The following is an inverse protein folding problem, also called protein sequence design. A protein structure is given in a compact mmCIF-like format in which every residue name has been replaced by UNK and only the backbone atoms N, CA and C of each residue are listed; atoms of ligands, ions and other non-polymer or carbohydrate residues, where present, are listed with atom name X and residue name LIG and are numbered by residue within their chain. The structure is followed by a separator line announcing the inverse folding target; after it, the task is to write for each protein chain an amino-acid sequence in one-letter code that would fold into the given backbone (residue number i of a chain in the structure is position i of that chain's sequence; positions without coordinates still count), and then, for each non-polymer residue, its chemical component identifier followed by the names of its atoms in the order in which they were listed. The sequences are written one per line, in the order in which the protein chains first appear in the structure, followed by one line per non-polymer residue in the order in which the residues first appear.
data_IF_390588056375
#
_entry.id   IF_390588056375
#
_cell.length_a   1.000
_cell.length_b   1.000
_cell.length_c   1.000
_cell.angle_alpha   90.00
_cell.angle_beta   90.00
_cell.angle_gamma   90.00
#
_symmetry.space_group_name_H-M   'P 1'
#
loop_
_entity.id
_entity.type
_entity.pdbx_description
1 polymer ?
#
# COMPACT_ATOMS: atom_id res chain seq x y z
N UNK A 1 14.68 -6.54 71.87
CA UNK A 1 13.46 -6.52 70.69
C UNK A 1 13.63 -5.66 69.46
N UNK A 2 14.17 -6.04 68.87
CA UNK A 2 14.28 -5.93 67.15
C UNK A 2 13.64 -5.82 66.27
N UNK A 3 12.87 -5.00 65.86
CA UNK A 3 11.79 -5.27 64.88
C UNK A 3 12.51 -5.35 63.33
N UNK A 4 12.56 -6.64 62.82
CA UNK A 4 12.86 -5.84 61.48
C UNK A 4 11.68 -6.10 60.10
N UNK A 5 11.58 -4.62 59.87
CA UNK A 5 10.60 -4.12 58.58
C UNK A 5 11.10 -4.89 57.37
N UNK A 6 10.36 -6.08 56.46
CA UNK A 6 10.65 -6.48 55.23
C UNK A 6 9.93 -5.35 54.14
N UNK A 7 10.60 -4.61 53.92
CA UNK A 7 10.01 -3.89 52.66
C UNK A 7 9.74 -4.81 51.29
N UNK A 8 8.60 -5.32 51.04
CA UNK A 8 8.35 -5.52 49.87
C UNK A 8 8.13 -4.61 48.35
N UNK A 9 8.79 -5.00 47.81
CA UNK A 9 9.43 -4.35 46.45
C UNK A 9 8.11 -4.84 45.81
N UNK A 10 7.08 -3.87 45.24
CA UNK A 10 6.31 -4.55 44.10
C UNK A 10 6.67 -4.11 42.66
N UNK A 11 6.88 -4.99 42.21
CA UNK A 11 7.35 -4.86 40.65
C UNK A 11 5.66 -5.11 39.99
N UNK A 12 5.84 -4.09 39.24
CA UNK A 12 4.89 -3.82 38.51
C UNK A 12 5.38 -4.79 36.61
N UNK A 13 4.49 -5.29 36.15
CA UNK A 13 4.80 -5.72 34.95
C UNK A 13 4.09 -4.53 34.23
N UNK A 14 5.30 -3.81 33.22
CA UNK A 14 5.13 -3.24 31.83
C UNK A 14 4.30 -3.49 31.08
N UNK A 15 3.44 -3.85 30.98
CA UNK A 15 2.57 -4.23 29.93
C UNK A 15 2.70 -3.39 28.74
N UNK A 16 3.97 -4.06 27.82
CA UNK A 16 4.06 -3.75 26.53
C UNK A 16 2.92 -4.04 25.58
N UNK A 17 2.25 -3.06 25.42
CA UNK A 17 1.23 -3.22 24.38
C UNK A 17 1.89 -2.84 23.04
N UNK A 18 2.10 -4.35 22.55
CA UNK A 18 1.90 -4.47 20.99
C UNK A 18 1.13 -2.90 20.29
N UNK A 19 1.53 -2.38 19.78
CA UNK A 19 1.17 -1.33 18.77
C UNK A 19 0.84 -2.62 17.73
N UNK A 20 -0.44 -3.32 17.29
CA UNK A 20 -0.80 -3.93 16.05
C UNK A 20 -0.48 -3.12 14.97
N UNK A 21 0.26 -3.67 14.10
CA UNK A 21 0.62 -2.58 12.83
C UNK A 21 -0.78 -2.87 12.05
N UNK A 22 -1.51 -1.95 11.99
CA UNK A 22 -2.70 -1.28 11.17
C UNK A 22 -2.11 -2.19 9.92
N UNK A 23 -3.78 -3.22 9.38
CA UNK A 23 -3.28 -3.50 7.84
C UNK A 23 -3.38 -1.71 7.24
N UNK A 24 -2.15 -2.08 5.93
CA UNK A 24 -1.64 -0.38 4.92
C UNK A 24 -3.29 -0.24 4.69
N UNK A 25 -4.15 0.59 4.65
CA UNK A 25 -4.70 0.64 3.56
C UNK A 25 -4.58 1.42 1.87
N UNK A 26 -4.67 0.78 1.76
CA UNK A 26 -4.72 1.18 -0.15
C UNK A 26 -5.43 1.69 -0.90
N UNK A 27 -5.86 2.60 -1.63
CA UNK A 27 -6.59 3.12 -2.63
C UNK A 27 -6.03 3.06 -3.86
N UNK A 28 -6.54 3.19 -4.88
CA UNK A 28 -6.29 4.08 -6.09
C UNK A 28 -6.78 5.58 -6.73
N UNK A 29 -6.27 6.38 -7.95
CA UNK A 29 -6.75 7.50 -8.10
C UNK A 29 -7.88 7.02 -9.05
N UNK A 30 -8.87 8.00 -8.79
CA UNK A 30 -10.12 7.55 -9.66
C UNK A 30 -9.67 8.40 -11.09
N UNK A 31 -8.81 9.48 -10.87
CA UNK A 31 -8.74 10.79 -11.79
C UNK A 31 -7.23 10.81 -11.74
N UNK A 32 -5.94 12.02 -12.21
CA UNK A 32 -5.31 12.25 -12.47
C UNK A 32 -5.49 13.10 -11.54
N UNK A 33 -4.17 13.13 -10.18
CA UNK A 33 -4.33 13.99 -9.17
C UNK A 33 -2.81 14.93 -8.85
N UNK A 34 -2.77 16.46 -8.74
CA UNK A 34 -1.83 16.91 -7.62
C UNK A 34 -2.23 16.60 -6.41
N UNK A 35 -0.27 16.22 -6.20
CA UNK A 35 -0.25 16.55 -4.57
C UNK A 35 0.38 17.05 -4.39
N UNK A 36 0.41 17.52 -2.88
CA UNK A 36 0.45 18.97 -2.31
C UNK A 36 1.17 18.46 -1.20
N UNK A 37 2.23 19.95 -0.88
CA UNK A 37 2.89 19.30 0.52
C UNK A 37 1.99 19.35 1.81
N UNK A 38 0.87 20.21 1.78
CA UNK A 38 -0.26 20.51 2.69
C UNK A 38 -1.22 20.48 2.71
N UNK A 39 -2.46 19.97 3.14
CA UNK A 39 -4.16 19.51 3.47
C UNK A 39 -4.63 20.82 2.87
N UNK A 40 -3.88 21.76 1.59
CA UNK A 40 -5.05 22.87 1.17
C UNK A 40 -4.69 22.76 -0.50
N UNK A 41 -5.22 23.70 -1.28
CA UNK A 41 -5.23 24.06 -2.29
C UNK A 41 -4.40 24.99 -2.37
N UNK A 42 -3.45 26.44 -1.54
CA UNK A 42 -2.73 26.94 -1.45
C UNK A 42 -1.61 26.34 -0.60
N UNK A 43 -1.46 24.82 -0.89
CA UNK A 43 -0.29 24.25 -0.48
C UNK A 43 0.51 24.22 -1.63
N UNK A 44 1.52 23.69 -1.45
CA UNK A 44 2.29 23.70 -2.88
C UNK A 44 2.42 22.45 -3.85
N UNK A 45 2.36 22.57 -5.03
CA UNK A 45 1.51 21.36 -5.88
C UNK A 45 3.09 20.92 -6.03
N UNK A 46 3.35 19.35 -5.87
CA UNK A 46 4.84 18.70 -5.62
C UNK A 46 4.95 18.11 -7.47
N UNK A 47 3.78 16.91 -7.26
CA UNK A 47 3.30 16.02 -8.28
C UNK A 47 2.04 15.89 -8.80
N UNK A 48 1.90 15.40 -10.24
CA UNK A 48 0.64 14.96 -11.00
C UNK A 48 0.97 13.67 -10.73
N UNK A 49 0.01 12.58 -10.08
CA UNK A 49 -0.07 11.33 -10.50
C UNK A 49 -0.87 10.55 -11.17
N UNK A 50 -1.05 9.90 -11.87
CA UNK A 50 -1.88 9.17 -12.79
C UNK A 50 -3.00 8.62 -12.37
N UNK A 51 -4.52 8.14 -13.00
CA UNK A 51 -5.20 7.43 -12.97
C UNK A 51 -5.02 5.90 -12.61
N UNK A 52 -5.86 5.41 -11.41
CA UNK A 52 -5.03 4.25 -10.86
C UNK A 52 -4.14 3.66 -10.39
N UNK A 53 -3.26 5.23 -10.13
CA UNK A 53 -2.00 4.80 -9.35
C UNK A 53 -2.34 3.87 -8.38
N UNK A 54 -1.83 3.00 -7.29
CA UNK A 54 -2.03 2.67 -6.57
C UNK A 54 -1.41 4.00 -5.22
N UNK A 55 -2.58 4.30 -3.89
CA UNK A 55 -1.28 4.76 -3.08
C UNK A 55 -1.96 4.28 -1.73
N UNK A 56 -1.28 4.25 -0.47
CA UNK A 56 -1.28 3.70 1.01
C UNK A 56 -1.68 5.05 1.53
N UNK A 57 -2.80 5.17 2.43
CA UNK A 57 -3.32 5.99 2.92
C UNK A 57 -3.19 5.99 4.41
N UNK A 58 -2.44 7.35 4.54
CA UNK A 58 -1.58 7.33 5.92
C UNK A 58 -2.66 7.96 7.03
N UNK A 59 -3.01 9.21 6.50
CA UNK A 59 -3.59 10.37 7.50
C UNK A 59 -4.91 10.66 6.59
N UNK A 60 -6.41 10.55 7.64
CA UNK A 60 -7.42 11.39 6.89
C UNK A 60 -7.54 12.66 7.91
N UNK A 61 -7.64 13.66 7.02
CA UNK A 61 -8.28 15.21 7.85
C UNK A 61 -9.26 16.11 7.01
N UNK A 62 -10.68 15.97 7.51
CA UNK A 62 -11.62 16.14 6.85
C UNK A 62 -11.74 15.77 4.87
N UNK A 63 -11.89 16.64 4.14
CA UNK A 63 -11.76 16.32 2.63
C UNK A 63 -10.19 16.06 1.93
N UNK A 64 -9.52 16.15 3.12
CA UNK A 64 -7.62 15.91 2.59
C UNK A 64 -7.48 14.17 3.11
N UNK A 65 -6.45 13.83 2.61
CA UNK A 65 -6.06 12.55 2.94
C UNK A 65 -4.42 12.80 2.70
N UNK A 66 -3.62 11.97 3.68
CA UNK A 66 -1.84 12.04 3.66
C UNK A 66 -1.75 10.69 2.92
N UNK A 67 -1.29 10.54 1.54
CA UNK A 67 -1.45 9.32 1.10
C UNK A 67 0.44 9.13 0.95
N UNK A 68 1.04 7.52 0.83
CA UNK A 68 2.53 7.71 0.65
C UNK A 68 2.39 6.95 -0.83
N UNK A 69 2.83 8.08 -1.60
CA UNK A 69 2.96 7.22 -3.29
C UNK A 69 3.63 6.24 -3.86
N UNK A 70 3.83 5.58 -4.85
CA UNK A 70 4.93 4.46 -5.43
C UNK A 70 6.27 4.36 -4.70
N UNK A 71 6.63 6.05 -4.96
CA UNK A 71 8.27 6.20 -4.88
C UNK A 71 8.52 6.56 -3.32
N UNK A 72 7.69 6.61 -2.68
CA UNK A 72 7.89 6.70 -1.37
C UNK A 72 7.19 7.69 -0.43
N UNK A 73 7.18 9.19 -0.90
CA UNK A 73 6.71 10.34 -0.76
C UNK A 73 5.53 10.13 0.00
N UNK A 74 5.56 11.28 1.35
CA UNK A 74 3.91 11.33 1.87
C UNK A 74 3.95 12.60 1.73
N UNK A 75 2.57 12.95 0.56
CA UNK A 75 2.21 14.27 0.17
C UNK A 75 0.23 13.99 0.61
N UNK A 76 0.04 15.01 0.66
CA UNK A 76 -1.71 15.69 0.27
C UNK A 76 -2.24 15.35 -1.06
N UNK A 77 -3.42 14.94 -1.28
CA UNK A 77 -4.91 15.10 -2.08
C UNK A 77 -6.08 15.07 -1.55
N UNK A 78 -7.18 15.26 -2.35
CA UNK A 78 -8.66 15.64 -2.16
C UNK A 78 -9.26 14.03 -1.84
N UNK A 79 -9.57 13.73 -1.06
CA UNK A 79 -10.46 12.22 -0.60
C UNK A 79 -10.88 12.22 -1.82
N UNK A 80 -11.98 12.67 -2.73
CA UNK A 80 -12.42 12.82 -3.60
C UNK A 80 -11.92 12.19 -4.65
N UNK A 81 -10.64 12.01 -4.99
CA UNK A 81 -10.32 11.24 -6.65
C UNK A 81 -9.59 10.26 -5.57
N UNK A 82 -9.93 9.93 -4.23
CA UNK A 82 -9.53 8.43 -4.03
C UNK A 82 -10.53 7.35 -4.56
N UNK A 83 -10.13 6.68 -5.30
CA UNK A 83 -11.27 4.88 -5.44
C UNK A 83 -10.76 3.81 -4.97
N UNK A 84 -12.26 3.28 -4.80
CA UNK A 84 -11.89 2.02 -3.80
C UNK A 84 -11.00 0.70 -4.54
N UNK A 85 -11.40 1.13 -5.86
CA UNK A 85 -10.80 0.15 -6.63
C UNK A 85 -9.37 -0.26 -6.54
N UNK A 86 -8.66 -1.93 -6.36
CA UNK A 86 -7.45 -1.54 -5.86
C UNK A 86 -6.54 -2.03 -6.88
N UNK A 87 -5.38 -1.45 -7.33
CA UNK A 87 -4.41 -1.88 -7.96
C UNK A 87 -3.04 -1.91 -7.32
N UNK A 88 -2.15 -2.40 -8.34
CA UNK A 88 -1.15 -2.36 -8.20
C UNK A 88 -0.22 -1.91 -9.19
N UNK A 89 1.19 -1.48 -8.50
CA UNK A 89 2.06 -1.06 -9.66
C UNK A 89 3.43 -2.30 -9.73
N UNK A 90 3.78 -2.51 -10.60
CA UNK A 90 5.34 -3.27 -10.76
C UNK A 90 6.50 -2.55 -10.50
N UNK A 91 7.34 -3.00 -9.46
CA UNK A 91 8.68 -2.20 -8.96
C UNK A 91 9.69 -3.06 -9.59
N UNK A 92 9.29 -4.39 -9.95
CA UNK A 92 10.66 -4.74 -10.86
C UNK A 92 10.67 -4.22 -12.02
N UNK A 93 12.03 -4.48 -12.39
CA UNK A 93 12.49 -3.91 -13.83
C UNK A 93 11.77 -4.30 -15.07
N UNK A 94 11.49 -6.16 -14.98
CA UNK A 94 10.43 -6.56 -15.76
C UNK A 94 9.82 -8.01 -14.77
N UNK A 95 8.49 -7.76 -14.95
CA UNK A 95 8.02 -8.58 -14.48
C UNK A 95 7.38 -10.04 -15.36
N UNK A 96 7.10 -11.22 -14.94
CA UNK A 96 6.47 -12.19 -16.04
C UNK A 96 5.26 -12.65 -15.15
N UNK A 97 3.99 -12.40 -15.96
CA UNK A 97 3.15 -13.01 -15.10
C UNK A 97 2.69 -14.14 -15.64
N UNK A 98 1.99 -15.09 -14.99
CA UNK A 98 1.52 -16.57 -15.31
C UNK A 98 0.83 -16.46 -15.82
N UNK A 99 0.02 -17.77 -16.25
CA UNK A 99 -1.19 -18.09 -16.24
C UNK A 99 -1.88 -18.69 -15.07
N UNK A 100 -0.92 -19.51 -14.04
CA UNK A 100 -0.71 -20.04 -12.63
C UNK A 100 -0.03 -19.21 -11.54
N UNK A 101 -0.30 -19.89 -10.79
CA UNK A 101 0.54 -19.03 -9.15
C UNK A 101 1.88 -20.12 -9.48
N UNK A 102 2.38 -20.32 -10.11
CA UNK A 102 3.58 -21.38 -10.80
C UNK A 102 4.51 -20.54 -11.48
N UNK A 103 5.86 -20.84 -11.04
CA UNK A 103 7.09 -20.46 -12.11
C UNK A 103 7.12 -20.87 -13.64
N UNK A 104 6.41 -22.63 -13.11
CA UNK A 104 6.68 -23.54 -14.38
C UNK A 104 5.40 -22.92 -15.43
N UNK A 105 4.68 -22.11 -14.93
CA UNK A 105 3.38 -22.08 -15.36
C UNK A 105 3.83 -21.32 -17.08
N UNK A 106 3.13 -21.93 -17.96
CA UNK A 106 2.96 -20.69 -19.33
C UNK A 106 3.17 -19.60 -18.79
N UNK A 107 3.44 -18.31 -19.33
CA UNK A 107 3.64 -16.85 -19.40
C UNK A 107 2.12 -16.62 -20.15
N UNK A 108 1.38 -15.65 -19.55
CA UNK A 108 0.36 -15.39 -20.03
C UNK A 108 0.67 -13.26 -20.66
N UNK A 109 1.84 -13.04 -20.12
CA UNK A 109 2.27 -11.20 -20.73
C UNK A 109 3.22 -11.03 -19.43
N UNK A 110 3.87 -10.50 -20.16
CA UNK A 110 5.08 -9.17 -19.02
C UNK A 110 4.88 -7.89 -19.10
N UNK A 111 5.21 -7.59 -18.39
CA UNK A 111 5.11 -5.94 -17.44
C UNK A 111 6.09 -5.78 -17.24
N UNK A 112 6.42 -4.10 -17.40
CA UNK A 112 7.93 -3.57 -16.78
C UNK A 112 7.59 -2.97 -15.59
N UNK A 113 8.60 -2.48 -15.35
CA UNK A 113 8.05 -0.85 -14.07
C UNK A 113 7.32 -0.15 -14.54
N UNK A 114 6.66 0.19 -13.29
CA UNK A 114 5.38 1.79 -13.02
C UNK A 114 4.28 1.03 -13.94
N UNK A 115 4.22 -0.67 -14.54
CA UNK A 115 2.93 -0.84 -15.04
C UNK A 115 1.98 -0.95 -14.01
N UNK A 116 0.76 -0.23 -13.84
CA UNK A 116 -0.10 -0.43 -13.38
C UNK A 116 -1.06 -1.72 -13.44
N UNK A 117 -1.50 -2.48 -12.83
CA UNK A 117 -2.47 -3.73 -13.12
C UNK A 117 -3.10 -4.01 -11.96
N UNK A 118 -4.82 -4.38 -11.97
CA UNK A 118 -6.05 -4.40 -11.05
C UNK A 118 -5.65 -5.14 -10.20
N UNK A 119 -5.98 -5.21 -9.32
CA UNK A 119 -5.82 -6.20 -7.94
C UNK A 119 -7.16 -7.63 -8.32
N UNK A 120 -7.06 -8.71 -8.68
CA UNK A 120 -7.83 -9.67 -9.12
C UNK A 120 -8.38 -10.68 -7.83
N UNK A 121 -7.53 -10.81 -7.11
CA UNK A 121 -7.75 -12.17 -6.17
C UNK A 121 -6.90 -11.60 -4.99
N UNK A 122 -7.24 -12.03 -3.71
CA UNK A 122 -5.95 -11.89 -2.50
C UNK A 122 -5.11 -12.44 -2.83
N UNK A 123 -3.54 -12.14 -2.21
CA UNK A 123 -2.22 -12.58 -2.51
C UNK A 123 -2.46 -14.06 -1.74
N UNK A 124 -1.91 -14.93 -2.21
CA UNK A 124 -1.96 -16.82 -2.06
C UNK A 124 -0.53 -17.19 -2.16
N UNK A 125 0.03 -18.05 -1.18
CA UNK A 125 1.46 -18.51 -1.13
C UNK A 125 2.61 -17.90 -2.47
N UNK A 126 2.70 -16.57 -1.99
CA UNK A 126 3.67 -15.58 -2.77
C UNK A 126 3.28 -14.87 -4.07
N UNK A 127 2.49 -15.58 -4.47
CA UNK A 127 1.61 -15.02 -6.12
C UNK A 127 0.58 -13.95 -5.29
N UNK A 128 -0.20 -13.00 -6.67
CA UNK A 128 -1.41 -12.43 -6.47
C UNK A 128 -1.66 -12.92 -7.30
N UNK A 129 -3.38 -12.69 -7.98
CA UNK A 129 -3.79 -12.75 -9.39
C UNK A 129 -3.99 -11.04 -10.04
N UNK A 130 -3.53 -10.74 -11.10
CA UNK A 130 -3.89 -9.50 -11.56
C UNK A 130 -4.55 -10.05 -13.03
N UNK A 131 -5.05 -8.48 -13.55
CA UNK A 131 -5.62 -8.48 -14.62
C UNK A 131 -5.07 -6.83 -15.60
N UNK A 132 -4.74 -6.88 -16.35
CA UNK A 132 -4.17 -6.01 -17.04
C UNK A 132 -5.49 -4.80 -17.72
N UNK A 133 -5.25 -3.48 -18.07
CA UNK A 133 -6.77 -3.19 -18.73
C UNK A 133 -6.98 -3.51 -19.91
N UNK A 134 -6.61 -4.17 -20.86
CA UNK A 134 -6.91 -4.85 -21.90
C UNK A 134 -7.83 -6.48 -21.95
N UNK A 135 -7.95 -6.75 -20.81
CA UNK A 135 -8.63 -7.81 -19.77
C UNK A 135 -7.48 -9.18 -19.77
N UNK A 136 -6.43 -9.21 -20.04
CA UNK A 136 -5.82 -10.15 -19.85
C UNK A 136 -4.84 -10.50 -18.20
N UNK A 137 -5.77 -11.72 -17.87
CA UNK A 137 -5.38 -11.62 -16.35
C UNK A 137 -3.79 -12.69 -16.65
N UNK A 138 -3.57 -13.11 -14.61
CA UNK A 138 -2.69 -13.92 -14.36
C UNK A 138 -2.03 -13.58 -13.14
N UNK A 139 -0.90 -14.55 -12.31
CA UNK A 139 -0.53 -14.19 -11.81
C UNK A 139 1.10 -13.80 -11.69
N UNK A 140 1.39 -12.65 -10.56
CA UNK A 140 2.43 -12.31 -10.34
C UNK A 140 2.91 -12.51 -9.08
N UNK A 141 4.62 -12.28 -8.93
CA UNK A 141 4.73 -12.18 -7.44
C UNK A 141 4.84 -10.82 -6.54
N UNK A 142 4.40 -11.55 -5.34
CA UNK A 142 4.43 -10.31 -4.51
C UNK A 142 5.39 -9.25 -4.50
N UNK A 143 6.23 -10.22 -4.67
CA UNK A 143 8.17 -9.09 -4.67
C UNK A 143 8.41 -8.72 -5.12
N UNK A 144 7.46 -8.73 -6.80
CA UNK A 144 7.65 -7.75 -7.57
C UNK A 144 6.37 -6.64 -7.62
N UNK A 145 5.81 -6.50 -7.15
CA UNK A 145 4.66 -5.24 -6.46
C UNK A 145 4.82 -4.48 -6.13
N UNK A 146 3.85 -3.43 -5.28
CA UNK A 146 3.34 -2.77 -4.47
C UNK A 146 1.95 -2.23 -4.29
N UNK A 147 1.27 -2.03 -3.25
CA UNK A 147 0.11 -1.83 -3.78
C UNK A 147 -1.16 -3.06 -2.72
N UNK A 148 -0.17 -4.10 -2.30
CA UNK A 148 -0.89 -5.01 -1.32
C UNK A 148 -1.13 -4.90 -0.14
#
# INVERSE_FOLDING_TARGET
MRRSLVAALWTLPFAFAAAGAGASDFRSLAEPAILYDAPSKQGKPLFVIQRHTPVETVVNIDRWVKVREPAGSLLWLERRQLSEKRTLIVTAPRAEIRQKPDAASPLAFEAIKDVVLELADKPADGWVKVKHRDGTAGFIRINQVWGL
#
